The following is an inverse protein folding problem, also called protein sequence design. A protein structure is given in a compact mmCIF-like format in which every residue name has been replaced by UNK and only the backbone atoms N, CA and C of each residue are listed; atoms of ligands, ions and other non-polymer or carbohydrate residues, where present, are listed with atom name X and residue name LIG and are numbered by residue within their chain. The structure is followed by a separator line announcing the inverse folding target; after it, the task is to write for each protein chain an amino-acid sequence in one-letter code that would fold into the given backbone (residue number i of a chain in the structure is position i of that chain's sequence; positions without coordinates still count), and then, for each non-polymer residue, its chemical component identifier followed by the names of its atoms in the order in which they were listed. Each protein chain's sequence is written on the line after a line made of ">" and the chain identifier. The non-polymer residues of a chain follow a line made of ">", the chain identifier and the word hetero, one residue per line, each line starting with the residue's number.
data_IF_182561725688
#
_entry.id   IF_182561725688
#
_cell.length_a   1.000
_cell.length_b   1.000
_cell.length_c   1.000
_cell.angle_alpha   90.00
_cell.angle_beta   90.00
_cell.angle_gamma   90.00
#
_symmetry.space_group_name_H-M   'P 1'
#
loop_
_entity.id
_entity.type
_entity.pdbx_description
1 polymer ?
#
# COMPACT_ATOMS: atom_id res chain seq x y z
N UNK A 1 30.33 30.83 12.59
CA UNK A 1 31.12 30.53 11.56
C UNK A 1 30.45 29.77 10.78
N UNK A 2 29.93 30.10 9.29
CA UNK A 2 29.39 29.05 8.66
C UNK A 2 30.51 28.45 7.14
N UNK A 3 30.76 27.51 7.20
CA UNK A 3 31.47 27.11 6.07
C UNK A 3 30.95 26.67 4.98
N UNK A 4 31.06 27.50 3.87
CA UNK A 4 30.88 27.88 2.47
C UNK A 4 31.01 26.65 1.66
N UNK A 5 31.69 25.44 2.35
CA UNK A 5 32.73 24.48 1.47
C UNK A 5 31.56 23.99 0.90
N UNK A 6 31.35 23.68 -0.32
CA UNK A 6 30.64 22.79 -1.36
C UNK A 6 31.48 21.24 -1.50
N UNK A 7 32.58 20.96 -0.74
CA UNK A 7 33.23 19.53 -1.12
C UNK A 7 32.23 18.93 -0.49
N UNK A 8 31.73 17.41 -1.24
CA UNK A 8 31.32 16.82 -0.89
C UNK A 8 32.45 15.59 -0.02
N UNK A 9 32.00 14.73 1.05
CA UNK A 9 33.00 14.12 2.05
C UNK A 9 32.40 12.84 1.16
N UNK A 10 33.67 11.86 0.96
CA UNK A 10 33.40 10.02 0.67
C UNK A 10 32.82 9.62 1.63
N UNK A 11 31.98 8.63 1.17
CA UNK A 11 31.41 7.92 2.40
C UNK A 11 32.41 6.70 2.94
N UNK A 12 33.65 6.75 2.61
CA UNK A 12 34.43 5.78 3.18
C UNK A 12 34.75 7.00 4.78
N UNK A 13 35.22 7.98 4.22
CA UNK A 13 35.84 9.07 4.98
C UNK A 13 35.22 9.50 5.95
N UNK A 14 33.93 9.53 5.54
CA UNK A 14 32.18 9.76 6.94
C UNK A 14 32.32 8.21 7.58
N UNK A 15 32.43 7.35 7.65
CA UNK A 15 32.20 6.09 8.40
C UNK A 15 33.14 6.24 9.16
N UNK A 16 34.80 6.69 8.69
CA UNK A 16 35.88 6.11 9.46
C UNK A 16 35.76 7.65 10.33
N UNK A 17 35.10 8.68 10.27
CA UNK A 17 35.24 9.71 11.35
C UNK A 17 34.14 9.25 11.99
N UNK A 18 32.95 8.98 11.89
CA UNK A 18 31.80 8.75 12.90
C UNK A 18 32.13 7.75 13.77
N UNK A 19 32.57 6.12 12.74
CA UNK A 19 32.56 4.90 13.48
C UNK A 19 33.70 5.38 14.80
N UNK A 20 34.62 6.66 14.91
CA UNK A 20 35.56 6.64 16.02
C UNK A 20 34.84 7.13 17.03
N UNK A 21 33.87 8.20 16.53
CA UNK A 21 33.33 8.81 17.86
C UNK A 21 32.41 8.82 17.94
N UNK A 22 31.51 8.65 17.00
CA UNK A 22 29.94 8.23 16.99
C UNK A 22 29.19 7.44 16.56
N UNK A 23 29.53 6.03 17.22
CA UNK A 23 29.16 5.21 16.65
C UNK A 23 27.33 5.46 16.04
N UNK A 24 26.44 5.71 17.27
CA UNK A 24 25.36 6.05 16.85
C UNK A 24 25.09 6.64 15.42
N UNK A 25 25.95 7.69 15.23
CA UNK A 25 25.53 8.35 13.85
C UNK A 25 26.14 7.87 12.64
N UNK A 26 27.48 7.07 12.96
CA UNK A 26 27.70 5.82 12.39
C UNK A 26 26.08 4.67 11.64
N UNK A 27 26.11 4.31 12.27
CA UNK A 27 24.60 3.16 12.17
C UNK A 27 23.00 4.03 11.13
N UNK A 28 23.50 5.89 11.45
CA UNK A 28 22.30 5.94 11.24
C UNK A 28 22.76 6.54 9.91
N UNK A 29 23.91 7.11 9.33
CA UNK A 29 24.33 7.25 7.84
C UNK A 29 24.35 5.88 7.42
N UNK A 30 24.54 5.13 7.57
CA UNK A 30 24.56 3.64 6.91
C UNK A 30 23.06 3.24 6.42
N UNK A 31 22.22 3.27 7.65
CA UNK A 31 21.08 3.49 7.36
C UNK A 31 20.24 3.98 6.47
N UNK A 32 20.55 5.24 6.03
CA UNK A 32 20.15 6.08 4.94
C UNK A 32 20.69 6.12 3.90
N UNK A 33 22.23 5.67 4.09
CA UNK A 33 22.21 5.36 2.27
C UNK A 33 21.88 4.06 1.84
N UNK A 34 21.17 3.14 2.80
CA UNK A 34 20.68 1.70 2.14
C UNK A 34 19.27 2.24 1.88
N UNK A 35 18.49 3.25 2.92
CA UNK A 35 17.33 3.67 2.63
C UNK A 35 17.08 4.52 1.36
N UNK A 36 18.32 5.23 0.92
CA UNK A 36 18.25 5.90 -0.30
C UNK A 36 18.50 5.00 -1.73
N UNK A 37 19.54 3.84 -1.24
CA UNK A 37 19.67 2.88 -2.66
C UNK A 37 18.66 2.26 -2.63
N UNK A 38 17.35 1.80 -2.17
CA UNK A 38 16.11 1.14 -2.03
C UNK A 38 15.24 1.95 -2.50
N UNK A 39 15.16 2.94 -2.16
CA UNK A 39 14.30 4.18 -2.94
C UNK A 39 14.40 4.36 -4.39
N UNK A 40 15.53 4.50 -4.74
CA UNK A 40 16.01 4.73 -5.99
C UNK A 40 15.99 3.68 -6.97
N UNK A 41 15.88 2.70 -6.73
CA UNK A 41 16.44 0.88 -7.32
C UNK A 41 14.98 0.36 -7.20
N UNK A 42 14.05 0.61 -8.87
CA UNK A 42 12.91 0.34 -9.10
C UNK A 42 12.98 -1.76 -9.17
N UNK A 43 14.18 -2.38 -8.86
CA UNK A 43 14.20 -3.59 -9.04
C UNK A 43 14.86 -4.06 -7.35
N UNK A 44 14.71 -3.24 -6.58
CA UNK A 44 14.92 -3.79 -5.09
C UNK A 44 14.04 -3.21 -4.30
N UNK A 45 13.13 -3.84 -3.06
CA UNK A 45 12.05 -3.04 -2.73
C UNK A 45 12.46 -3.88 -0.89
N UNK A 46 11.80 -3.16 0.08
CA UNK A 46 11.77 -3.59 1.47
C UNK A 46 10.83 -4.79 1.55
N UNK A 47 10.79 -6.00 2.38
CA UNK A 47 9.69 -6.81 2.62
C UNK A 47 8.63 -6.04 3.38
N UNK A 48 7.25 -5.90 3.24
CA UNK A 48 6.18 -5.67 3.59
C UNK A 48 5.91 -6.39 5.34
N UNK A 49 7.01 -6.79 5.75
CA UNK A 49 6.42 -7.76 6.42
C UNK A 49 6.41 -7.15 8.22
N UNK A 50 4.96 -7.05 9.05
CA UNK A 50 4.82 -6.34 10.49
C UNK A 50 4.99 -7.43 11.38
N UNK A 51 5.83 -7.95 12.54
CA UNK A 51 7.02 -6.22 12.61
C UNK A 51 8.23 -6.88 11.26
N UNK A 52 8.82 -5.69 10.85
CA UNK A 52 9.73 -5.41 9.80
C UNK A 52 10.86 -6.24 10.26
N UNK A 53 10.94 -7.55 8.90
CA UNK A 53 12.10 -8.40 9.06
C UNK A 53 13.66 -7.83 8.85
N UNK A 54 13.47 -6.74 8.18
CA UNK A 54 14.81 -5.80 8.18
C UNK A 54 15.20 -6.29 6.66
N UNK A 55 14.74 -7.24 5.79
CA UNK A 55 15.10 -7.91 4.27
C UNK A 55 14.76 -6.93 3.78
N UNK A 56 15.51 -7.06 2.47
CA UNK A 56 14.99 -6.08 0.79
C UNK A 56 15.16 -7.46 -0.28
N UNK A 57 14.09 -7.40 -1.04
CA UNK A 57 14.07 -8.20 -2.16
C UNK A 57 15.01 -7.84 -3.39
N UNK A 58 15.45 -8.19 -4.62
CA UNK A 58 16.35 -7.96 -5.23
C UNK A 58 15.46 -8.74 -6.48
N UNK A 59 15.68 -8.12 -7.98
CA UNK A 59 14.38 -8.96 -8.90
C UNK A 59 15.04 -8.70 -9.55
N UNK A 60 14.92 -9.67 -11.29
CA UNK A 60 16.39 -9.36 -12.32
C UNK A 60 15.57 -8.97 -12.90
N UNK A 61 16.19 -8.10 -14.26
CA UNK A 61 15.75 -7.18 -15.22
C UNK A 61 15.06 -8.11 -16.39
N UNK A 62 13.71 -7.80 -16.93
CA UNK A 62 12.99 -8.25 -17.60
C UNK A 62 11.62 -8.92 -17.29
N UNK A 63 11.45 -9.38 -15.77
CA UNK A 63 9.96 -10.23 -15.92
C UNK A 63 9.24 -9.55 -14.96
N UNK A 64 8.35 -9.28 -14.71
CA UNK A 64 7.08 -8.71 -14.38
C UNK A 64 6.41 -9.24 -13.35
N UNK A 65 7.50 -9.40 -12.00
CA UNK A 65 7.04 -10.47 -11.22
C UNK A 65 6.17 -9.84 -10.16
N UNK A 66 4.56 -10.10 -10.43
CA UNK A 66 3.66 -10.09 -9.41
C UNK A 66 3.78 -10.69 -8.06
N UNK A 67 4.62 -11.55 -7.89
CA UNK A 67 4.49 -12.17 -6.53
C UNK A 67 6.00 -12.82 -6.44
N UNK A 68 6.69 -12.19 -5.10
CA UNK A 68 7.93 -13.14 -4.73
C UNK A 68 7.58 -12.95 -3.29
N UNK A 69 8.25 -14.00 -2.40
CA UNK A 69 8.66 -14.32 -1.86
C UNK A 69 9.72 -14.12 -0.80
N UNK A 70 9.87 -13.63 0.83
CA UNK A 70 10.53 -13.00 1.49
C UNK A 70 11.10 -14.53 2.46
N UNK A 71 12.65 -14.62 2.99
CA UNK A 71 12.75 -15.59 3.42
C UNK A 71 11.89 -15.54 5.11
N UNK A 72 11.21 -14.73 5.12
CA UNK A 72 10.56 -14.39 6.60
C UNK A 72 9.23 -15.33 6.55
N UNK A 73 9.23 -15.85 5.30
CA UNK A 73 7.49 -16.34 4.78
C UNK A 73 6.63 -15.38 4.13
N UNK A 74 6.76 -14.47 4.30
CA UNK A 74 5.92 -13.27 4.25
C UNK A 74 6.30 -13.23 2.02
N UNK A 75 4.59 -13.60 1.50
CA UNK A 75 4.57 -13.63 0.26
C UNK A 75 3.67 -12.09 -0.16
N UNK A 76 4.26 -11.50 -1.36
CA UNK A 76 3.67 -9.68 -1.62
C UNK A 76 4.01 -9.47 -3.54
N UNK A 77 3.34 -8.97 -3.69
CA UNK A 77 3.24 -8.56 -5.11
C UNK A 77 4.30 -7.55 -4.75
N UNK A 78 5.63 -7.49 -5.55
CA UNK A 78 6.25 -6.57 -6.12
C UNK A 78 6.30 -5.14 -6.64
N UNK A 79 5.19 -5.34 -7.81
CA UNK A 79 5.02 -4.13 -8.36
C UNK A 79 3.65 -3.14 -7.46
N UNK A 80 3.45 -3.13 -6.81
CA UNK A 80 2.54 -2.37 -5.77
C UNK A 80 2.40 -2.79 -3.81
N UNK A 81 3.15 -3.64 -3.89
CA UNK A 81 3.34 -3.92 -2.10
C UNK A 81 2.73 -4.30 -1.31
N UNK A 82 1.24 -4.76 -2.25
CA UNK A 82 0.41 -5.49 -1.75
C UNK A 82 0.28 -7.20 -1.60
N UNK A 83 -0.62 -7.90 -0.77
CA UNK A 83 -0.82 -9.15 -1.14
C UNK A 83 -1.09 -9.39 -2.26
N UNK A 84 -0.40 -10.78 -2.72
CA UNK A 84 -0.53 -11.60 -3.44
C UNK A 84 -1.87 -11.58 -4.41
N UNK A 85 -1.77 -11.02 -5.77
CA UNK A 85 -3.55 -11.02 -6.20
C UNK A 85 -3.00 -11.47 -7.57
N UNK A 86 -2.17 -12.73 -7.95
CA UNK A 86 -2.42 -12.98 -9.85
C UNK A 86 -3.71 -13.97 -9.47
N UNK A 87 -4.48 -13.46 -10.62
CA UNK A 87 -4.02 -13.13 -11.80
C UNK A 87 -4.68 -12.13 -11.98
N UNK A 88 -4.76 -11.16 -11.13
CA UNK A 88 -5.53 -9.95 -11.17
C UNK A 88 -4.46 -9.31 -11.20
N UNK A 89 -4.46 -7.72 -12.46
CA UNK A 89 -3.50 -7.05 -12.18
C UNK A 89 -3.51 -5.75 -10.66
N UNK A 90 -2.55 -5.15 -10.99
CA UNK A 90 -2.46 -4.37 -9.61
C UNK A 90 -3.24 -2.94 -9.57
N UNK A 91 -3.71 -2.67 -10.91
CA UNK A 91 -4.36 -1.60 -11.07
C UNK A 91 -6.34 -2.25 -10.78
N UNK A 92 -6.44 -2.79 -11.17
CA UNK A 92 -7.58 -3.69 -10.88
C UNK A 92 -7.84 -4.23 -9.13
N UNK A 93 -7.06 -4.46 -8.68
CA UNK A 93 -6.68 -4.51 -6.99
C UNK A 93 -6.74 -3.77 -6.52
N UNK A 94 -5.90 -2.59 -6.79
CA UNK A 94 -6.17 -1.17 -6.28
C UNK A 94 -7.63 -0.70 -5.98
N UNK A 95 -8.08 -0.49 -7.40
CA UNK A 95 -9.79 -0.52 -7.07
C UNK A 95 -10.99 -1.02 -5.94
N UNK A 96 -10.35 -2.48 -6.20
CA UNK A 96 -11.24 -3.12 -5.52
C UNK A 96 -11.04 -2.98 -4.07
N UNK A 97 -9.47 -2.40 -3.38
CA UNK A 97 -9.30 -2.43 -2.07
C UNK A 97 -9.47 -1.26 -1.58
N UNK A 98 -9.93 -0.17 -2.55
CA UNK A 98 -10.52 1.28 -2.32
C UNK A 98 -11.77 1.22 -2.17
N UNK A 99 -12.41 0.17 -2.61
CA UNK A 99 -14.13 0.34 -3.05
C UNK A 99 -14.05 -0.35 -1.57
N UNK A 100 -13.58 -1.59 -0.82
CA UNK A 100 -13.88 -2.54 0.22
C UNK A 100 -13.21 -1.60 1.55
N UNK A 101 -12.38 -0.71 1.64
CA UNK A 101 -11.73 0.02 2.63
C UNK A 101 -12.30 1.32 2.87
N UNK A 102 -12.25 2.22 1.15
CA UNK A 102 -12.48 3.89 0.81
C UNK A 102 -14.37 3.48 0.84
N UNK A 103 -15.03 3.26 0.86
CA UNK A 103 -16.86 3.55 1.34
C UNK A 103 -16.53 4.00 3.03
N UNK A 104 -17.15 4.85 3.54
CA UNK A 104 -17.76 5.26 4.69
C UNK A 104 -18.68 4.16 5.27
N UNK A 105 -18.71 3.88 6.79
CA UNK A 105 -19.55 3.42 7.08
C UNK A 105 -20.97 3.59 6.41
N UNK A 106 -21.30 4.72 6.50
CA UNK A 106 -22.74 5.16 5.70
C UNK A 106 -22.80 4.34 4.77
N UNK A 107 -21.77 4.44 3.27
CA UNK A 107 -22.06 3.76 2.09
C UNK A 107 -22.17 2.53 2.41
N UNK A 108 -21.57 1.64 2.99
CA UNK A 108 -22.03 0.37 3.67
C UNK A 108 -23.02 -0.07 4.35
N UNK A 109 -23.58 0.55 5.27
CA UNK A 109 -25.15 0.69 5.79
C UNK A 109 -26.05 0.88 4.67
N UNK A 110 -25.74 1.61 3.72
CA UNK A 110 -27.17 2.06 2.50
C UNK A 110 -26.49 0.94 1.48
N UNK A 111 -25.84 0.14 0.97
CA UNK A 111 -25.84 -0.96 0.35
C UNK A 111 -26.38 -2.12 1.09
N UNK A 112 -26.54 -2.11 2.70
CA UNK A 112 -26.64 -3.61 3.33
C UNK A 112 -28.21 -3.03 3.37
N UNK A 113 -28.34 -1.76 4.12
CA UNK A 113 -29.79 -1.78 4.26
C UNK A 113 -30.76 -1.43 2.98
N UNK A 114 -30.32 -1.04 1.73
CA UNK A 114 -31.46 -0.19 0.62
C UNK A 114 -31.37 -1.34 -0.47
N UNK A 115 -32.21 -0.64 -1.11
CA UNK A 115 -32.44 -1.54 -2.68
C UNK A 115 -32.86 0.37 -3.53
N UNK A 116 -32.28 -0.25 -4.26
CA UNK A 116 -32.29 0.83 -5.68
C UNK A 116 -33.90 0.80 -5.98
N UNK A 117 -34.32 1.94 -6.47
CA UNK A 117 -35.65 1.83 -7.45
C UNK A 117 -35.49 2.06 -8.93
N UNK A 118 -35.99 0.65 -9.57
CA UNK A 118 -35.43 0.58 -11.09
C UNK A 118 -36.50 1.71 -12.27
N UNK A 119 -36.96 2.54 -11.04
CA UNK A 119 -37.64 3.99 -12.24
C UNK A 119 -36.61 5.00 -11.80
N UNK A 120 -36.47 5.61 -10.41
CA UNK A 120 -36.03 6.48 -10.25
C UNK A 120 -34.29 6.36 -9.45
N UNK A 121 -34.22 5.32 -9.39
CA UNK A 121 -32.60 4.92 -8.91
C UNK A 121 -32.38 5.01 -7.42
N UNK A 122 -33.44 5.88 -6.97
CA UNK A 122 -32.70 6.07 -5.57
C UNK A 122 -33.12 5.64 -4.23
N UNK A 123 -32.17 4.98 -3.09
CA UNK A 123 -32.12 3.97 -2.63
C UNK A 123 -33.37 4.12 -1.69
N UNK A 124 -33.80 3.08 -1.56
CA UNK A 124 -35.20 2.43 -0.42
C UNK A 124 -34.71 1.38 0.45
N UNK A 125 -35.06 2.04 1.87
CA UNK A 125 -34.28 1.27 2.97
C UNK A 125 -35.55 0.17 3.14
N UNK A 126 -34.70 -1.12 3.11
CA UNK A 126 -35.47 -2.64 3.77
C UNK A 126 -35.96 -2.23 4.90
N UNK A 127 -37.02 -2.40 5.33
CA UNK A 127 -37.78 -2.99 6.89
C UNK A 127 -37.91 -4.15 6.69
N UNK A 128 -37.51 -4.97 7.70
CA UNK A 128 -37.67 -6.19 8.23
C UNK A 128 -39.02 -6.79 8.52
N UNK A 129 -39.79 -6.95 7.63
CA UNK A 129 -41.21 -7.28 7.81
C UNK A 129 -41.93 -7.61 6.64
N UNK A 130 -41.52 -6.31 5.51
CA UNK A 130 -42.38 -6.33 4.26
C UNK A 130 -41.69 -6.38 2.59
N UNK A 131 -41.91 -7.50 2.54
CA UNK A 131 -41.28 -7.79 0.58
C UNK A 131 -41.56 -6.21 -0.31
N UNK A 132 -43.18 -6.41 -0.18
CA UNK A 132 -43.67 -4.96 -0.93
C UNK A 132 -43.02 -3.62 -0.43
N UNK A 133 -42.37 -2.87 -0.81
CA UNK A 133 -42.36 -1.79 -0.96
C UNK A 133 -42.50 -0.83 -2.15
N UNK A 134 -43.32 0.59 -1.78
CA UNK A 134 -43.51 1.14 -2.71
C UNK A 134 -42.13 2.59 -2.57
N UNK A 135 -42.09 2.97 -3.70
CA UNK A 135 -40.73 3.86 -3.92
C UNK A 135 -41.70 5.48 -3.60
N UNK A 136 -41.35 6.41 -3.07
CA UNK A 136 -42.00 8.05 -3.40
C UNK A 136 -42.25 8.16 -5.03
N UNK A 137 -41.61 7.87 -5.99
CA UNK A 137 -42.57 7.70 -7.26
C UNK A 137 -43.27 7.19 -7.97
N UNK A 138 -43.68 6.51 -7.09
CA UNK A 138 -45.26 5.60 -7.34
C UNK A 138 -44.58 4.07 -7.69
N UNK A 139 -43.47 3.44 -7.90
CA UNK A 139 -43.10 2.10 -8.21
C UNK A 139 -42.93 1.52 -7.00
N UNK A 140 -43.92 0.26 -7.26
CA UNK A 140 -43.65 -0.70 -6.49
C UNK A 140 -42.65 -1.93 -6.48
N UNK A 141 -41.83 -2.28 -5.69
CA UNK A 141 -40.71 -3.54 -5.84
C UNK A 141 -40.75 -4.47 -4.75
N UNK A 142 -40.07 -5.47 -4.58
CA UNK A 142 -39.89 -6.75 -3.94
C UNK A 142 -38.28 -6.69 -3.18
#
# INVERSE_FOLDING_TARGET
>A
MEVKCLAICDEGIVQRLLGQKYPDAAKRFDRFLLESYLEDNDFVKWCPSIPHCGRAIRVGTGDRYCEVKCLCGVTFCFNCMEQTHSPCPCTIWKHWNTRIHGESENIKWIVKNTKSCPKCFKPIEKHDGCNLVKCKCGQYMW
#
